data_IF_843825821927
#
_entry.id   IF_843825821927
#
_cell.length_a   1.000
_cell.length_b   1.000
_cell.length_c   1.000
_cell.angle_alpha   90.00
_cell.angle_beta   90.00
_cell.angle_gamma   90.00
#
_symmetry.space_group_name_H-M   'P 1'
#
loop_
_entity.id
_entity.type
_entity.pdbx_description
1 polymer ?
#
# COMPACT_ATOMS: atom_id res chain seq x y z
N UNK A 1 -29.95 9.45 -6.01
CA UNK A 1 -29.25 10.86 -7.08
C UNK A 1 -26.85 10.16 -6.72
N UNK A 2 -26.83 10.04 -7.65
CA UNK A 2 -25.19 9.50 -7.79
C UNK A 2 -24.54 10.80 -8.37
N UNK A 3 -24.25 11.76 -7.62
CA UNK A 3 -24.16 13.23 -7.81
C UNK A 3 -22.46 12.85 -7.53
N UNK A 4 -22.03 12.44 -6.98
CA UNK A 4 -20.85 12.20 -6.55
C UNK A 4 -19.71 11.46 -7.63
N UNK A 5 -20.14 9.90 -7.74
CA UNK A 5 -19.36 9.54 -9.22
C UNK A 5 -19.59 10.08 -10.72
N UNK A 6 -20.51 10.63 -10.42
CA UNK A 6 -20.35 11.67 -12.04
C UNK A 6 -19.24 12.74 -12.25
N UNK A 7 -19.17 13.18 -11.05
CA UNK A 7 -18.00 13.84 -10.34
C UNK A 7 -16.73 13.69 -10.77
N UNK A 8 -16.62 11.94 -10.11
CA UNK A 8 -15.48 11.57 -10.10
C UNK A 8 -15.04 10.72 -11.41
N UNK A 9 -16.18 10.63 -12.35
CA UNK A 9 -15.62 9.90 -13.64
C UNK A 9 -14.98 11.32 -14.16
N UNK A 10 -15.56 12.50 -14.12
CA UNK A 10 -14.98 13.80 -14.84
C UNK A 10 -13.36 14.02 -14.96
N UNK A 11 -13.13 13.96 -13.17
CA UNK A 11 -12.01 14.15 -12.77
C UNK A 11 -10.79 13.02 -13.32
N UNK A 12 -11.30 12.18 -13.26
CA UNK A 12 -10.73 11.00 -14.26
C UNK A 12 -10.31 11.29 -15.61
N UNK A 13 -11.66 11.68 -16.42
CA UNK A 13 -11.57 12.08 -17.57
C UNK A 13 -10.18 13.57 -18.08
N UNK A 14 -10.32 14.34 -17.18
CA UNK A 14 -9.74 15.57 -16.86
C UNK A 14 -8.00 15.17 -16.94
N UNK A 15 -7.73 14.38 -15.74
CA UNK A 15 -6.50 13.26 -15.42
C UNK A 15 -5.80 13.00 -16.62
N UNK A 16 -6.73 12.27 -18.15
CA UNK A 16 -5.64 11.92 -18.49
C UNK A 16 -5.64 13.12 -20.06
N UNK A 17 -6.40 13.89 -20.19
CA UNK A 17 -6.11 14.93 -20.70
C UNK A 17 -5.15 15.54 -20.38
N UNK A 18 -5.12 16.27 -19.46
CA UNK A 18 -3.86 17.16 -18.41
C UNK A 18 -2.75 16.01 -18.81
N UNK A 19 -2.72 15.02 -18.63
CA UNK A 19 -1.52 14.23 -19.14
C UNK A 19 -1.11 13.90 -20.23
N UNK A 20 -1.73 14.18 -21.43
CA UNK A 20 -1.92 14.28 -22.38
C UNK A 20 -1.34 15.53 -22.91
N UNK A 21 -2.02 16.69 -22.69
CA UNK A 21 -1.24 17.81 -23.03
C UNK A 21 0.29 18.00 -22.31
N UNK A 22 0.69 17.38 -21.34
CA UNK A 22 1.74 17.72 -20.53
C UNK A 22 3.03 16.41 -20.72
N UNK A 23 2.20 15.50 -21.68
CA UNK A 23 3.84 14.86 -21.71
C UNK A 23 4.97 15.38 -22.06
N UNK A 24 5.92 14.31 -21.56
CA UNK A 24 5.92 12.99 -20.92
C UNK A 24 5.59 12.98 -19.54
N UNK A 25 3.83 12.24 -19.13
CA UNK A 25 4.02 12.02 -18.09
C UNK A 25 3.55 11.14 -17.13
N UNK A 26 3.01 10.67 -16.11
CA UNK A 26 3.22 9.71 -15.28
C UNK A 26 1.26 10.01 -14.29
N UNK A 27 0.52 8.92 -14.23
CA UNK A 27 -0.65 9.09 -14.00
C UNK A 27 -0.03 7.40 -13.00
N UNK A 28 -0.44 8.02 -11.91
CA UNK A 28 -0.99 7.19 -10.81
C UNK A 28 -2.03 7.31 -10.13
N UNK A 29 -2.86 6.16 -10.26
CA UNK A 29 -4.18 5.60 -9.74
C UNK A 29 -3.99 4.90 -8.11
N UNK A 30 -3.76 5.11 -6.97
CA UNK A 30 -3.98 4.52 -6.09
C UNK A 30 -5.08 3.90 -5.42
N UNK A 31 -4.89 2.59 -4.64
CA UNK A 31 -6.14 2.12 -4.23
C UNK A 31 -7.41 1.65 -5.27
N UNK A 32 -6.74 1.79 -6.68
CA UNK A 32 -8.03 1.45 -7.59
C UNK A 32 -9.60 0.50 -6.90
N UNK A 33 -9.49 -0.09 -6.29
CA UNK A 33 -10.25 -1.73 -5.78
C UNK A 33 -10.99 -0.45 -4.91
N UNK A 34 -11.17 0.65 -4.56
CA UNK A 34 -11.46 1.73 -4.03
C UNK A 34 -12.56 2.38 -4.31
N UNK A 35 -12.40 2.34 -6.01
CA UNK A 35 -12.80 3.26 -6.87
C UNK A 35 -14.15 3.02 -7.37
N UNK A 36 -14.57 1.57 -7.04
CA UNK A 36 -16.14 1.19 -7.37
C UNK A 36 -16.70 1.16 -5.53
N UNK A 37 -18.12 0.72 -5.86
CA UNK A 37 -18.81 0.12 -4.69
C UNK A 37 -18.69 -0.39 -4.68
N UNK A 38 -18.84 -1.84 -3.28
CA UNK A 38 -18.38 -3.42 -3.23
C UNK A 38 -20.17 -3.53 -3.66
N UNK A 39 -20.56 -3.21 -4.92
CA UNK A 39 -21.82 -4.05 -5.02
C UNK A 39 -21.74 -5.13 -6.42
N UNK A 40 -22.76 -5.88 -6.80
CA UNK A 40 -22.61 -6.92 -7.54
C UNK A 40 -22.13 -6.61 -8.81
N UNK A 41 -22.22 -5.03 -9.28
CA UNK A 41 -22.21 -4.76 -10.68
C UNK A 41 -20.78 -3.91 -10.88
N UNK A 42 -20.21 -3.91 -9.35
CA UNK A 42 -18.69 -3.18 -8.91
C UNK A 42 -17.53 -3.64 -10.44
N UNK A 43 -17.80 -4.10 -11.27
CA UNK A 43 -16.52 -4.36 -12.32
C UNK A 43 -16.49 -3.53 -13.70
N UNK A 44 -18.75 -3.39 -13.62
CA UNK A 44 -18.86 -2.62 -14.83
C UNK A 44 -18.87 -1.16 -14.30
N UNK A 45 -18.74 -0.86 -13.23
CA UNK A 45 -19.03 0.74 -12.77
C UNK A 45 -18.17 1.79 -13.74
N UNK A 46 -19.46 3.00 -13.68
CA UNK A 46 -18.66 3.82 -14.98
C UNK A 46 -17.15 4.51 -14.84
N UNK A 47 -16.63 4.17 -13.43
CA UNK A 47 -15.34 4.58 -13.09
C UNK A 47 -14.23 3.83 -13.62
N UNK A 48 -14.34 2.73 -13.62
CA UNK A 48 -13.63 1.67 -14.51
C UNK A 48 -13.88 2.01 -15.91
N UNK A 49 -14.77 1.76 -16.43
CA UNK A 49 -15.22 2.42 -17.81
C UNK A 49 -14.04 3.92 -18.29
N UNK A 50 -14.25 4.87 -17.52
CA UNK A 50 -13.69 5.89 -17.70
C UNK A 50 -11.87 5.47 -17.25
N UNK A 51 -11.65 4.65 -16.75
CA UNK A 51 -10.07 4.46 -16.57
C UNK A 51 -9.96 4.17 -17.94
N UNK A 52 -10.51 3.18 -18.83
CA UNK A 52 -10.24 2.11 -19.72
C UNK A 52 -10.57 3.25 -20.82
N UNK A 53 -11.26 4.05 -21.24
CA UNK A 53 -11.09 5.15 -22.08
C UNK A 53 -10.04 5.84 -21.80
N UNK A 54 -9.76 6.41 -20.61
CA UNK A 54 -8.71 6.99 -20.70
C UNK A 54 -7.60 6.74 -20.84
N UNK A 55 -6.69 5.41 -20.18
CA UNK A 55 -5.94 4.55 -21.06
C UNK A 55 -5.74 4.01 -22.71
N UNK A 56 -6.73 3.99 -22.99
CA UNK A 56 -7.03 4.04 -24.48
C UNK A 56 -6.18 4.95 -25.34
N UNK A 57 -6.60 6.37 -24.53
CA UNK A 57 -6.62 7.84 -24.90
C UNK A 57 -5.25 8.05 -25.22
N UNK A 58 -4.18 7.57 -24.68
CA UNK A 58 -2.96 7.65 -24.27
C UNK A 58 -2.08 6.81 -24.77
N UNK A 59 -2.47 6.23 -25.49
CA UNK A 59 -1.64 4.85 -25.83
C UNK A 59 -0.20 5.28 -27.06
N UNK A 60 -0.87 6.36 -27.66
CA UNK A 60 0.54 6.94 -28.49
C UNK A 60 0.85 8.12 -28.48
N UNK A 61 0.74 8.22 -26.99
CA UNK A 61 1.11 9.03 -26.18
C UNK A 61 2.59 9.07 -25.43
N UNK A 62 3.50 9.84 -24.75
CA UNK A 62 4.67 9.32 -23.66
C UNK A 62 3.85 9.54 -22.46
N UNK A 63 2.59 8.57 -22.24
CA UNK A 63 2.00 8.89 -20.68
C UNK A 63 2.29 7.34 -20.34
N UNK A 64 2.75 7.10 -18.98
CA UNK A 64 3.10 5.99 -18.25
C UNK A 64 1.89 5.55 -17.40
N UNK A 65 1.24 5.04 -17.22
CA UNK A 65 0.04 4.35 -16.17
C UNK A 65 0.53 3.72 -15.05
N UNK A 66 0.04 3.92 -13.74
CA UNK A 66 0.79 3.03 -12.88
C UNK A 66 -0.42 3.12 -11.68
N UNK A 67 -0.69 1.77 -11.28
CA UNK A 67 -1.89 1.88 -10.22
C UNK A 67 -1.61 0.63 -9.25
N UNK A 68 -2.09 1.10 -8.51
CA UNK A 68 -1.77 0.23 -7.18
C UNK A 68 -3.33 -0.29 -6.43
N UNK A 69 -3.79 -1.45 -5.90
CA UNK A 69 -4.36 -2.49 -5.63
C UNK A 69 -4.13 -3.16 -4.83
N UNK A 70 -5.29 -3.53 -3.38
CA UNK A 70 -4.93 -4.34 -2.15
C UNK A 70 -5.78 -5.53 -2.71
N UNK A 71 -6.71 -5.60 -3.55
CA UNK A 71 -7.38 -7.03 -3.98
C UNK A 71 -7.68 -6.81 -5.76
N UNK A 72 -6.91 -7.50 -6.68
CA UNK A 72 -6.48 -7.55 -8.25
C UNK A 72 -8.44 -7.90 -8.91
N UNK A 73 -8.82 -8.85 -7.81
CA UNK A 73 -9.74 -9.73 -8.06
C UNK A 73 -10.99 -8.39 -8.23
N UNK A 74 -10.93 -7.53 -7.59
CA UNK A 74 -11.85 -6.47 -7.63
C UNK A 74 -12.13 -5.33 -8.73
N UNK A 75 -10.91 -6.01 -10.07
CA UNK A 75 -10.85 -5.10 -10.80
C UNK A 75 -11.40 -5.55 -12.34
N UNK A 76 -11.95 -5.27 -12.70
CA UNK A 76 -12.44 -5.73 -13.96
C UNK A 76 -11.37 -6.21 -15.18
N UNK A 77 -11.90 -7.50 -15.57
CA UNK A 77 -10.52 -8.37 -16.36
C UNK A 77 -10.25 -7.28 -17.63
N UNK A 78 -11.27 -6.56 -18.47
CA UNK A 78 -10.75 -5.65 -19.29
C UNK A 78 -9.59 -4.55 -19.11
N UNK A 79 -9.23 -3.88 -17.78
CA UNK A 79 -8.16 -3.60 -17.51
C UNK A 79 -7.16 -4.49 -17.43
N UNK A 80 -7.00 -5.38 -16.94
CA UNK A 80 -6.26 -6.13 -16.93
C UNK A 80 -5.09 -7.13 -17.99
N UNK A 81 -6.10 -6.71 -19.49
CA UNK A 81 -5.58 -7.12 -20.84
C UNK A 81 -4.55 -6.32 -21.37
N UNK A 82 -3.97 -6.81 -21.88
CA UNK A 82 -2.73 -6.23 -22.82
C UNK A 82 -3.12 -4.92 -23.81
N UNK A 83 -2.24 -4.08 -23.48
CA UNK A 83 -2.64 -2.91 -24.10
C UNK A 83 -3.32 -1.76 -23.39
N UNK A 84 -3.38 -2.31 -21.70
CA UNK A 84 -3.76 -1.31 -20.54
C UNK A 84 -2.88 -1.52 -19.77
N UNK A 85 -3.00 -2.16 -18.69
CA UNK A 85 -2.35 -2.81 -17.51
C UNK A 85 -1.73 -4.03 -17.74
N UNK A 86 -0.38 -3.75 -18.55
CA UNK A 86 0.29 -4.66 -19.54
C UNK A 86 0.86 -5.61 -18.17
N UNK A 87 1.57 -5.74 -17.17
CA UNK A 87 2.25 -5.69 -16.33
C UNK A 87 1.97 -5.38 -14.47
N UNK A 88 1.47 -6.79 -14.31
CA UNK A 88 1.51 -6.84 -13.05
C UNK A 88 2.36 -7.55 -11.90
N UNK A 89 2.89 -6.45 -10.78
CA UNK A 89 4.01 -6.87 -9.83
C UNK A 89 2.77 -7.18 -8.33
N UNK A 90 3.25 -8.59 -8.16
CA UNK A 90 2.73 -8.63 -6.79
C UNK A 90 3.82 -8.02 -5.73
N UNK A 91 3.01 -7.71 -5.00
CA UNK A 91 4.05 -7.33 -3.62
C UNK A 91 3.64 -8.49 -2.61
N UNK A 92 5.06 -9.10 -2.06
CA UNK A 92 4.83 -10.25 -0.89
C UNK A 92 4.80 -9.24 0.29
N UNK A 93 4.53 -9.71 1.07
CA UNK A 93 5.19 -9.69 2.81
C UNK A 93 6.56 -9.74 2.55
N UNK A 94 7.80 -9.34 3.41
CA UNK A 94 9.28 -9.20 3.53
C UNK A 94 9.41 -10.54 3.82
N UNK A 95 10.65 -11.59 3.38
CA UNK A 95 11.12 -12.40 4.17
C UNK A 95 11.88 -12.04 5.10
N UNK A 96 12.33 -13.48 6.17
CA UNK A 96 13.23 -12.54 7.30
C UNK A 96 14.44 -12.12 6.80
N UNK A 97 15.19 -12.14 5.78
CA UNK A 97 15.93 -11.64 4.64
C UNK A 97 16.11 -9.59 4.64
N UNK A 98 14.99 -10.02 3.85
CA UNK A 98 14.25 -8.56 3.31
C UNK A 98 13.79 -7.53 4.89
N UNK A 99 13.05 -8.32 5.60
CA UNK A 99 12.56 -7.69 6.98
C UNK A 99 13.56 -7.11 7.76
N UNK A 100 15.36 -7.67 7.62
CA UNK A 100 16.30 -6.98 8.45
C UNK A 100 16.91 -5.70 7.25
N UNK A 101 16.73 -5.69 6.17
CA UNK A 101 16.57 -4.12 5.50
C UNK A 101 15.77 -3.27 6.17
N UNK A 102 14.80 -3.85 6.11
CA UNK A 102 13.43 -2.85 6.46
C UNK A 102 13.38 -2.38 7.80
N UNK A 103 13.81 -3.56 8.65
CA UNK A 103 14.31 -3.05 10.48
C UNK A 103 15.04 -2.12 10.33
N UNK A 104 16.24 -2.42 9.89
CA UNK A 104 17.66 -1.70 9.70
C UNK A 104 17.16 0.14 9.17
N UNK A 105 16.18 -0.11 7.87
CA UNK A 105 15.76 1.62 7.90
C UNK A 105 15.17 2.21 8.83
N UNK A 106 13.96 1.43 10.00
CA UNK A 106 13.56 2.34 10.19
C UNK A 106 13.91 2.33 12.02
N UNK A 107 15.26 1.94 12.24
CA UNK A 107 15.82 2.11 13.19
C UNK A 107 16.63 2.69 13.21
N UNK A 108 16.99 3.70 11.57
CA UNK A 108 18.02 4.30 12.03
C UNK A 108 18.49 5.52 12.95
N UNK A 109 16.88 5.89 13.03
CA UNK A 109 17.02 7.37 14.24
C UNK A 109 16.62 6.96 15.64
N UNK A 110 16.45 5.28 16.07
CA UNK A 110 15.93 4.86 17.39
C UNK A 110 17.56 3.97 17.72
N UNK A 111 17.23 4.10 19.16
CA UNK A 111 18.25 3.02 19.68
C UNK A 111 17.87 1.81 20.02
N UNK A 112 18.80 1.15 19.94
CA UNK A 112 18.44 -0.15 20.42
C UNK A 112 18.90 -0.41 21.63
N UNK A 113 18.82 -1.26 22.73
CA UNK A 113 19.35 -1.57 23.71
C UNK A 113 20.25 -2.71 23.64
N UNK A 114 21.39 -2.99 24.01
CA UNK A 114 22.40 -4.03 24.09
C UNK A 114 21.93 -5.75 24.46
N UNK A 115 20.56 -5.97 24.91
CA UNK A 115 19.66 -7.24 25.29
C UNK A 115 19.14 -7.32 23.81
N UNK A 116 18.85 -6.49 23.10
CA UNK A 116 18.25 -6.94 21.72
C UNK A 116 18.89 -7.77 20.93
N UNK A 117 18.68 -8.93 20.45
CA UNK A 117 18.98 -9.79 19.27
C UNK A 117 18.67 -9.33 17.90
N UNK A 118 19.24 -8.78 16.92
CA UNK A 118 18.82 -8.33 15.79
C UNK A 118 18.12 -9.78 14.99
N UNK A 119 18.64 -10.73 14.73
CA UNK A 119 18.56 -11.66 14.42
C UNK A 119 16.97 -11.82 14.78
N UNK A 120 16.72 -12.38 16.56
CA UNK A 120 15.43 -12.56 16.58
C UNK A 120 14.37 -12.00 16.38
N UNK A 121 14.90 -10.61 16.44
CA UNK A 121 14.09 -9.57 16.06
C UNK A 121 13.19 -9.63 14.69
N UNK A 122 14.64 -9.79 13.34
CA UNK A 122 14.05 -10.31 12.18
C UNK A 122 13.16 -11.16 11.73
N UNK A 123 13.21 -12.24 12.68
CA UNK A 123 12.29 -13.25 12.97
C UNK A 123 10.96 -13.64 13.33
N UNK A 124 11.11 -12.50 14.09
CA UNK A 124 9.93 -12.06 15.02
C UNK A 124 8.85 -11.80 14.36
N UNK A 125 9.78 -10.67 13.16
CA UNK A 125 9.16 -9.24 12.80
C UNK A 125 9.00 -9.74 10.94
N UNK A 126 8.72 -11.24 10.50
CA UNK A 126 8.81 -11.83 9.36
C UNK A 126 7.47 -12.23 9.07
N UNK A 127 7.55 -11.68 7.62
CA UNK A 127 6.34 -12.09 7.40
C UNK A 127 4.81 -10.94 7.58
N UNK A 128 5.34 -9.82 8.81
CA UNK A 128 4.74 -8.62 9.05
C UNK A 128 4.84 -7.49 7.12
N UNK A 129 3.36 -6.68 6.89
CA UNK A 129 3.40 -5.49 5.99
C UNK A 129 4.65 -4.68 6.71
N UNK A 130 5.31 -3.72 5.36
CA UNK A 130 6.26 -2.66 5.87
C UNK A 130 5.67 -1.48 6.81
N UNK A 131 4.28 -1.70 6.68
CA UNK A 131 3.58 -0.69 7.77
C UNK A 131 3.18 -1.00 9.20
N UNK A 132 3.07 -2.78 9.29
CA UNK A 132 3.43 -3.44 10.89
C UNK A 132 4.73 -3.11 11.23
N UNK A 133 5.70 -3.73 10.28
CA UNK A 133 6.63 -3.13 11.05
C UNK A 133 7.11 -1.97 11.06
N UNK A 134 6.83 -1.15 10.37
CA UNK A 134 6.73 0.57 11.00
C UNK A 134 6.26 0.88 12.25
N UNK A 135 4.98 0.48 12.16
CA UNK A 135 4.04 0.71 13.71
C UNK A 135 4.47 0.06 14.13
N UNK A 136 5.09 -1.14 14.52
CA UNK A 136 5.08 -1.44 15.52
C UNK A 136 6.94 -1.61 16.19
N UNK A 137 7.90 -0.95 15.14
CA UNK A 137 8.56 -0.28 15.91
C UNK A 137 8.76 0.93 16.49
N UNK A 138 7.54 1.61 16.10
CA UNK A 138 7.15 3.14 16.51
C UNK A 138 6.57 2.62 17.65
N UNK A 139 5.37 1.53 17.83
CA UNK A 139 5.30 1.24 19.53
C UNK A 139 6.02 1.12 20.45
N UNK A 140 7.04 0.00 19.75
CA UNK A 140 7.93 -0.27 20.67
C UNK A 140 8.95 1.17 21.58
N UNK A 141 8.88 2.01 20.51
CA UNK A 141 9.81 3.08 21.07
C UNK A 141 9.09 4.38 21.55
N UNK A 142 7.83 4.73 21.31
CA UNK A 142 6.99 4.83 22.15
C UNK A 142 6.54 4.46 23.69
N UNK A 143 6.39 3.14 23.63
CA UNK A 143 6.55 2.35 25.43
C UNK A 143 8.00 3.16 25.82
N UNK A 144 9.15 2.81 25.32
CA UNK A 144 10.14 2.73 26.00
C UNK A 144 10.44 4.52 26.40
N UNK A 145 9.76 5.23 25.58
CA UNK A 145 9.68 6.33 25.87
C UNK A 145 9.05 6.82 27.03
N UNK A 146 7.92 6.13 27.34
CA UNK A 146 7.08 6.24 28.43
C UNK A 146 7.13 6.02 29.66
N UNK A 147 7.82 4.93 29.17
CA UNK A 147 8.63 4.12 30.55
C UNK A 147 10.37 4.74 31.27
N UNK A 148 10.29 6.08 30.39
CA UNK A 148 11.71 6.75 30.53
C UNK A 148 13.17 5.92 30.46
N UNK A 149 13.16 5.14 29.36
CA UNK A 149 14.52 4.57 28.56
C UNK A 149 14.97 5.11 27.65
N UNK A 150 16.09 4.91 27.32
CA UNK A 150 16.80 5.93 26.47
C UNK A 150 16.76 4.89 25.68
N UNK A 151 16.80 3.51 25.71
CA UNK A 151 16.55 2.62 24.14
C UNK A 151 15.52 1.91 24.40
N UNK A 152 15.12 0.87 23.28
CA UNK A 152 14.17 0.06 23.04
C UNK A 152 15.01 -1.53 23.42
N UNK A 153 14.24 -1.65 24.46
CA UNK A 153 14.63 -3.56 24.82
C UNK A 153 13.82 -4.47 24.30
N UNK A 154 14.18 -5.72 24.56
CA UNK A 154 13.14 -6.75 24.03
C UNK A 154 12.15 -6.79 24.66
N UNK A 155 12.03 -6.35 25.60
CA UNK A 155 10.30 -6.15 26.56
C UNK A 155 9.37 -5.45 25.51
N UNK A 156 10.17 -4.45 25.36
CA UNK A 156 9.29 -3.27 24.21
C UNK A 156 8.49 -3.76 22.54
N UNK A 157 9.62 -4.42 22.24
CA UNK A 157 9.60 -4.99 20.93
C UNK A 157 8.35 -6.02 21.21
N UNK A 158 8.62 -7.05 22.50
CA UNK A 158 7.72 -8.07 22.40
C UNK A 158 6.20 -7.92 22.62
N UNK A 159 6.32 -6.75 23.75
CA UNK A 159 4.44 -5.65 23.87
C UNK A 159 4.37 -5.19 22.95
N UNK A 160 4.88 -4.45 21.86
CA UNK A 160 4.62 -3.80 20.28
C UNK A 160 3.61 -5.08 19.96
N UNK A 161 4.71 -6.73 19.40
CA UNK A 161 4.37 -7.42 18.35
C UNK A 161 2.85 -8.12 19.03
N UNK A 162 2.58 -8.60 20.76
CA UNK A 162 1.41 -8.97 20.84
C UNK A 162 0.11 -7.66 20.84
N UNK A 163 0.90 -6.45 21.39
CA UNK A 163 -0.37 -5.74 20.83
C UNK A 163 -1.22 -5.55 19.54
N UNK A 164 0.28 -6.05 18.15
CA UNK A 164 -0.62 -6.10 16.82
C UNK A 164 -1.59 -6.94 16.54
N UNK A 165 -0.66 -8.21 17.31
CA UNK A 165 -1.52 -9.46 17.41
C UNK A 165 -3.49 -9.17 18.14
N UNK A 166 -3.55 -8.65 18.85
CA UNK A 166 -4.87 -8.65 19.58
C UNK A 166 -5.50 -7.03 18.84
N UNK A 167 -5.13 -6.40 18.04
CA UNK A 167 -5.88 -5.45 17.54
C UNK A 167 -5.75 -5.90 16.08
N UNK A 168 -5.66 -6.93 15.31
CA UNK A 168 -6.10 -7.55 14.15
C UNK A 168 -7.66 -7.23 14.65
N UNK A 169 -8.30 -6.84 13.26
CA UNK A 169 -9.86 -6.71 12.99
C UNK A 169 -10.23 -8.46 12.71
N UNK A 170 -9.24 -9.18 12.44
CA UNK A 170 -9.97 -10.79 12.01
C UNK A 170 -10.30 -11.65 14.04
N UNK A 171 -10.40 -11.00 14.68
CA UNK A 171 -10.43 -11.83 15.91
C UNK A 171 -11.92 -11.13 16.57
N UNK A 172 -12.82 -10.87 15.72
CA UNK A 172 -14.34 -10.42 16.23
C UNK A 172 -15.08 -10.72 15.32
#
# INVERSE_FOLDING_TARGET
NNKGGDKFVDEITETFEKAKENAPAIIFLDDMDKFANDDECHRDAKEYVAIQAGIDSVKDCDVFVIATTNDIRKLPDSLLRSGRFDRTIYMQSPSTDDASKIIEHYLKNKKLSDNVDFNDLCKMMSYHSCSDLETLLNEAAIRAGFNKKDSIDMDDLINAVLRLQYDSPDDL
#
